data_IF_350857394916
#
_entry.id   IF_350857394916
#
_cell.length_a   1.000
_cell.length_b   1.000
_cell.length_c   1.000
_cell.angle_alpha   90.00
_cell.angle_beta   90.00
_cell.angle_gamma   90.00
#
_symmetry.space_group_name_H-M   'P 1'
#
loop_
_entity.id
_entity.type
_entity.pdbx_description
1 polymer ?
#
# COMPACT_ATOMS: atom_id res chain seq x y z
N UNK A 1 -8.97 24.86 22.33
CA UNK A 1 -9.68 23.95 21.71
C UNK A 1 -8.43 23.12 22.15
N UNK A 2 -8.84 21.89 22.88
CA UNK A 2 -7.98 20.43 22.73
C UNK A 2 -7.42 20.44 21.49
N UNK A 3 -5.80 20.27 21.40
CA UNK A 3 -4.97 19.75 20.49
C UNK A 3 -5.59 18.82 19.89
N UNK A 4 -6.11 18.56 18.21
CA UNK A 4 -6.76 17.39 17.61
C UNK A 4 -5.68 16.34 17.97
N UNK A 5 -5.87 14.89 18.60
CA UNK A 5 -5.06 13.98 18.66
C UNK A 5 -5.81 12.57 18.14
N UNK A 6 -5.03 11.86 17.18
CA UNK A 6 -5.11 10.81 16.35
C UNK A 6 -4.86 9.77 16.85
N UNK A 7 -4.94 8.52 15.82
CA UNK A 7 -4.44 7.06 16.50
C UNK A 7 -4.91 6.29 15.28
N UNK A 8 -3.31 5.09 15.25
CA UNK A 8 -3.77 4.09 14.13
C UNK A 8 -3.73 2.87 15.19
N UNK A 9 -4.26 2.02 15.58
CA UNK A 9 -4.60 0.84 16.35
C UNK A 9 -4.49 -0.39 15.33
N UNK A 10 -3.67 -0.79 14.70
CA UNK A 10 -3.77 -2.04 14.13
C UNK A 10 -3.70 -3.22 15.16
N UNK A 11 -4.30 -4.23 14.66
CA UNK A 11 -4.05 -5.78 15.29
C UNK A 11 -3.26 -6.25 14.57
N UNK A 12 -1.99 -6.76 15.10
CA UNK A 12 -0.55 -7.82 14.41
C UNK A 12 -1.60 -9.07 14.41
N UNK A 13 -2.16 -9.36 13.65
CA UNK A 13 -3.13 -10.58 12.90
C UNK A 13 -2.81 -11.01 11.61
N UNK A 14 -1.45 -10.02 10.65
CA UNK A 14 -1.40 -10.50 9.73
C UNK A 14 -0.78 -9.20 8.74
N UNK A 15 -0.59 -8.70 7.82
CA UNK A 15 0.29 -7.80 6.96
C UNK A 15 -1.25 -6.60 6.83
N UNK A 16 -0.29 -5.34 6.89
CA UNK A 16 -1.04 -4.44 6.69
C UNK A 16 -1.63 -3.99 4.91
N UNK A 17 -2.82 -4.50 4.64
CA UNK A 17 -3.12 -4.64 3.74
C UNK A 17 -3.74 -2.67 3.66
N UNK A 18 -4.14 -2.68 2.33
CA UNK A 18 -4.78 -1.37 1.51
C UNK A 18 -5.70 -0.44 2.72
N UNK A 19 -6.92 -1.37 2.46
CA UNK A 19 -7.91 -0.95 4.13
C UNK A 19 -7.28 -0.38 5.19
N UNK A 20 -6.85 -1.33 6.00
CA UNK A 20 -6.14 -0.47 7.12
C UNK A 20 -5.01 0.82 6.84
N UNK A 21 -3.92 0.58 5.95
CA UNK A 21 -2.99 1.73 5.04
C UNK A 21 -3.86 3.30 4.96
N UNK A 22 -5.03 3.06 4.42
CA UNK A 22 -5.80 4.15 3.75
C UNK A 22 -6.29 4.98 5.22
N UNK A 23 -7.03 4.05 6.43
CA UNK A 23 -7.26 4.30 7.45
C UNK A 23 -6.05 4.78 8.40
N UNK A 24 -5.05 4.41 8.61
CA UNK A 24 -3.81 5.03 8.92
C UNK A 24 -3.51 6.22 8.13
N UNK A 25 -3.45 6.92 7.06
CA UNK A 25 -3.29 7.69 6.34
C UNK A 25 -4.40 9.03 6.40
N UNK A 26 -5.64 8.67 7.02
CA UNK A 26 -6.65 9.87 6.97
C UNK A 26 -6.35 10.12 8.29
N UNK A 27 -5.94 9.39 9.38
CA UNK A 27 -5.66 9.50 10.60
C UNK A 27 -4.25 10.47 10.59
N UNK A 28 -3.70 10.15 9.92
CA UNK A 28 -2.04 10.58 9.84
C UNK A 28 -2.33 12.24 9.09
N UNK A 29 -2.97 12.37 8.11
CA UNK A 29 -3.38 13.63 7.21
C UNK A 29 -3.82 14.27 8.29
N UNK A 30 -5.22 14.08 8.82
CA UNK A 30 -5.73 14.71 9.39
C UNK A 30 -4.78 15.55 10.60
N UNK A 31 -4.35 14.65 11.89
CA UNK A 31 -3.18 15.10 12.78
C UNK A 31 -2.59 15.87 12.21
N UNK A 32 -1.81 15.41 10.86
CA UNK A 32 -0.74 16.66 10.24
C UNK A 32 -1.27 18.10 9.63
N UNK A 33 -2.53 17.93 9.18
CA UNK A 33 -3.47 19.22 8.78
C UNK A 33 -3.91 19.98 9.89
N UNK A 34 -4.02 19.91 11.04
CA UNK A 34 -4.67 20.51 12.52
C UNK A 34 -3.36 20.61 13.27
N UNK A 35 -2.14 20.21 13.01
CA UNK A 35 -1.14 20.71 14.00
C UNK A 35 -1.30 19.81 15.17
N UNK A 36 -1.74 18.61 14.97
CA UNK A 36 -2.13 17.74 16.06
C UNK A 36 -0.96 16.70 16.10
N UNK A 37 -1.35 15.58 17.36
CA UNK A 37 -0.82 14.44 17.50
C UNK A 37 -1.04 12.89 16.84
N UNK A 38 -0.56 12.37 15.86
CA UNK A 38 -0.61 10.70 15.45
C UNK A 38 0.32 9.77 16.35
N UNK A 39 -1.11 9.06 17.06
CA UNK A 39 -0.19 8.23 18.08
C UNK A 39 -0.33 6.70 17.47
N UNK A 40 0.78 6.01 17.77
CA UNK A 40 0.49 4.66 17.06
C UNK A 40 0.58 3.33 18.03
N UNK A 41 -0.62 2.55 18.22
CA UNK A 41 -1.12 1.62 19.29
C UNK A 41 -0.58 0.22 19.02
N UNK A 42 -0.27 -0.79 19.07
CA UNK A 42 -0.37 -1.88 18.54
C UNK A 42 -1.35 -2.84 19.26
N UNK A 43 -2.74 -3.58 18.71
CA UNK A 43 -3.61 -3.99 19.40
C UNK A 43 -3.49 -5.58 19.84
N UNK A 44 -2.31 -6.13 20.89
CA UNK A 44 -1.49 -7.14 20.60
C UNK A 44 -1.91 -8.29 21.51
N UNK A 45 -3.37 -7.73 22.52
CA UNK A 45 -3.95 -8.63 23.29
C UNK A 45 -4.50 -10.09 23.36
N UNK A 46 -4.74 -10.65 21.73
CA UNK A 46 -4.53 -11.92 21.41
C UNK A 46 -3.43 -12.72 20.88
N UNK A 47 -2.44 -12.94 22.08
CA UNK A 47 -1.20 -13.28 21.90
C UNK A 47 -0.89 -14.25 20.84
N UNK A 48 -2.14 -15.27 20.63
CA UNK A 48 -1.55 -16.58 19.75
C UNK A 48 -1.44 -15.98 18.65
N UNK A 49 -2.12 -15.11 17.78
CA UNK A 49 -2.08 -14.48 16.68
C UNK A 49 -0.95 -13.01 16.56
N UNK A 50 -0.95 -12.53 17.53
CA UNK A 50 0.26 -11.30 17.70
C UNK A 50 1.92 -11.72 17.95
N UNK A 51 2.26 -11.91 16.37
CA UNK A 51 4.00 -11.68 16.24
C UNK A 51 4.96 -10.81 15.78
N UNK A 52 5.58 -11.02 16.56
CA UNK A 52 6.99 -9.74 16.47
C UNK A 52 7.01 -9.30 15.02
N UNK A 53 7.11 -10.49 13.96
CA UNK A 53 7.01 -10.39 12.48
C UNK A 53 5.55 -8.94 12.04
N UNK A 54 4.73 -9.57 12.49
CA UNK A 54 3.76 -9.14 11.94
C UNK A 54 3.40 -7.88 12.23
N UNK A 55 4.03 -7.12 13.80
CA UNK A 55 4.25 -6.22 14.17
C UNK A 55 5.01 -5.64 13.30
N UNK A 56 6.17 -5.67 12.89
CA UNK A 56 7.56 -5.17 12.00
C UNK A 56 7.21 -4.97 10.88
N UNK A 57 6.68 -5.96 9.95
CA UNK A 57 5.70 -5.95 8.50
C UNK A 57 4.96 -4.53 8.70
N UNK A 58 3.97 -3.95 9.65
CA UNK A 58 3.58 -2.80 9.72
C UNK A 58 4.26 -1.67 9.99
N UNK A 59 5.56 -1.72 10.64
CA UNK A 59 6.10 -0.76 11.16
C UNK A 59 6.53 -0.59 9.90
N UNK A 60 7.23 -1.07 9.11
CA UNK A 60 7.76 -1.03 7.64
C UNK A 60 7.07 -0.56 6.94
N UNK A 61 5.67 -0.93 6.37
CA UNK A 61 4.74 -0.50 5.84
C UNK A 61 4.25 0.92 5.94
N UNK A 62 4.48 1.52 7.42
CA UNK A 62 4.32 3.03 7.70
C UNK A 62 5.32 3.59 7.45
N UNK A 63 6.54 3.11 7.73
CA UNK A 63 8.08 3.73 7.05
C UNK A 63 8.05 3.94 5.93
N UNK A 64 7.73 3.16 5.18
CA UNK A 64 7.83 2.82 3.56
C UNK A 64 6.61 4.41 2.71
N UNK A 65 5.26 4.54 3.36
CA UNK A 65 4.61 5.42 3.19
C UNK A 65 4.84 6.61 3.52
N UNK A 66 6.13 6.68 4.57
CA UNK A 66 6.28 8.00 5.40
C UNK A 66 5.11 8.35 5.65
N UNK A 67 4.50 7.68 6.64
CA UNK A 67 3.37 7.26 7.92
C UNK A 67 4.48 7.55 9.23
N UNK A 68 5.12 8.92 9.99
CA UNK A 68 5.49 8.77 11.30
C UNK A 68 4.64 8.73 11.87
N UNK A 69 4.96 8.82 13.46
CA UNK A 69 4.44 8.88 14.35
C UNK A 69 5.11 9.45 15.72
N UNK A 70 3.99 10.42 16.43
CA UNK A 70 4.53 11.17 16.99
C UNK A 70 4.48 10.62 18.78
N UNK A 71 3.94 9.49 19.13
CA UNK A 71 4.02 9.05 20.04
C UNK A 71 3.72 7.07 19.79
N UNK A 72 4.41 6.75 20.40
CA UNK A 72 4.13 5.17 20.50
C UNK A 72 5.26 4.20 19.62
N UNK A 73 5.28 3.31 19.04
CA UNK A 73 3.92 2.39 19.60
C UNK A 73 4.15 1.70 20.59
N UNK A 74 3.00 2.06 21.67
CA UNK A 74 2.13 1.36 22.41
C UNK A 74 1.69 0.58 22.33
N UNK A 75 1.61 -0.78 23.01
CA UNK A 75 1.14 -2.25 23.43
C UNK A 75 0.43 -2.07 24.66
N UNK A 76 -1.06 -2.86 24.12
CA UNK A 76 -1.35 -3.26 25.09
C UNK A 76 -1.68 -4.19 26.04
N UNK A 77 -0.89 -5.30 25.70
CA UNK A 77 -0.15 -6.20 26.38
C UNK A 77 0.62 -6.03 27.61
N UNK A 78 1.35 -4.26 27.52
CA UNK A 78 1.99 -3.45 28.26
C UNK A 78 0.90 -2.64 29.60
N UNK A 79 -0.41 -2.67 29.44
CA UNK A 79 -1.38 -1.65 29.56
C UNK A 79 -2.58 -2.65 30.08
N UNK A 80 -2.04 -3.83 30.72
CA UNK A 80 -3.35 -4.89 31.47
C UNK A 80 -3.83 -4.13 32.56
N UNK A 81 -3.05 -3.53 33.47
CA UNK A 81 -3.48 -3.27 34.71
C UNK A 81 -4.46 -1.71 34.22
N UNK A 82 -4.47 -1.07 33.81
CA UNK A 82 -5.16 -0.21 33.50
C UNK A 82 -6.95 -1.00 33.19
N UNK A 83 -6.84 -1.60 32.51
CA UNK A 83 -8.23 -2.27 31.61
C UNK A 83 -8.70 -3.50 33.17
N UNK A 84 -7.82 -3.78 34.35
CA UNK A 84 -8.22 -3.97 35.40
C UNK A 84 -8.96 -2.86 36.75
N UNK A 85 -8.24 -1.90 36.60
CA UNK A 85 -8.70 -0.87 37.58
C UNK A 85 -9.91 -0.11 37.03
N UNK A 86 -10.33 -0.31 35.36
CA UNK A 86 -11.22 0.39 35.05
C UNK A 86 -12.53 -1.10 34.85
N UNK A 87 -12.29 -2.11 35.03
CA UNK A 87 -13.10 -2.75 35.21
C UNK A 87 -13.71 -3.11 36.71
N UNK A 88 -12.93 -3.28 37.35
CA UNK A 88 -12.83 -3.22 38.90
C UNK A 88 -13.98 -1.72 39.64
N UNK A 89 -13.76 -0.48 38.96
CA UNK A 89 -14.32 0.79 38.51
C UNK A 89 -15.77 0.74 39.13
N UNK A 90 -16.06 -0.29 37.34
CA UNK A 90 -17.22 -0.51 36.43
C UNK A 90 -18.36 -1.39 37.45
N UNK A 91 -17.27 -2.01 38.19
CA UNK A 91 -18.03 -3.43 39.38
C UNK A 91 -18.87 -2.59 40.57
N UNK A 92 -17.40 -1.17 40.82
CA UNK A 92 -17.88 -0.96 42.46
C UNK A 92 -19.08 0.14 42.08
N UNK A 93 -19.30 0.63 40.92
CA UNK A 93 -20.53 1.77 40.21
C UNK A 93 -21.70 0.95 40.06
N UNK A 94 -21.59 -0.17 39.97
CA UNK A 94 -23.18 -1.08 39.57
C UNK A 94 -22.89 -0.88 37.86
N UNK A 95 -22.11 -1.10 36.94
CA UNK A 95 -22.49 -0.51 35.96
C UNK A 95 -21.50 -1.46 35.03
N UNK A 96 -21.07 -3.27 35.89
CA UNK A 96 -20.78 -4.27 35.49
C UNK A 96 -21.19 -5.11 36.57
N UNK A 97 -20.69 -6.41 35.85
CA UNK A 97 -21.07 -7.42 36.71
C UNK A 97 -20.63 -8.89 36.58
N UNK A 98 -20.11 -9.85 37.64
CA UNK A 98 -19.45 -11.45 37.43
C UNK A 98 -20.47 -12.09 36.74
N UNK A 99 -19.64 -12.60 35.60
CA UNK A 99 -20.42 -13.46 34.81
C UNK A 99 -19.50 -14.96 35.13
N UNK A 100 -20.44 -15.75 35.50
CA UNK A 100 -19.72 -17.19 35.85
C UNK A 100 -19.94 -18.42 34.54
N UNK A 101 -20.87 -17.25 33.97
CA UNK A 101 -21.68 -18.92 32.69
C UNK A 101 -20.14 -19.77 32.14
N UNK A 102 -20.13 -20.88 31.54
CA UNK A 102 -19.13 -21.41 30.76
C UNK A 102 -19.19 -21.27 29.39
N UNK A 103 -18.15 -21.26 28.73
CA UNK A 103 -18.59 -21.23 27.17
C UNK A 103 -19.78 -22.23 26.57
N UNK A 104 -20.01 -23.57 26.97
CA UNK A 104 -20.61 -24.23 26.83
C UNK A 104 -22.28 -24.18 27.20
N UNK A 105 -22.22 -23.42 28.32
CA UNK A 105 -23.82 -22.70 28.49
C UNK A 105 -24.26 -21.52 27.53
N UNK A 106 -23.18 -20.25 27.66
CA UNK A 106 -23.51 -19.91 26.65
C UNK A 106 -23.78 -19.76 25.26
N UNK A 107 -22.73 -21.00 24.81
CA UNK A 107 -23.04 -21.68 23.32
C UNK A 107 -25.35 -22.28 23.70
N UNK A 108 -25.45 -23.27 24.48
CA UNK A 108 -26.72 -23.72 24.49
C UNK A 108 -27.98 -22.47 24.07
N UNK A 109 -27.75 -21.52 25.02
CA UNK A 109 -28.59 -20.51 25.33
C UNK A 109 -28.18 -19.88 24.03
N UNK A 110 -27.50 -19.60 23.25
CA UNK A 110 -27.09 -18.88 22.21
C UNK A 110 -27.97 -19.47 20.71
N UNK A 111 -27.58 -20.92 21.03
CA UNK A 111 -28.49 -21.83 20.41
C UNK A 111 -29.81 -21.76 20.52
N UNK A 112 -30.48 -22.27 21.48
CA UNK A 112 -32.11 -21.81 21.99
C UNK A 112 -32.70 -20.59 21.45
N UNK A 113 -31.71 -19.49 21.84
CA UNK A 113 -32.09 -18.19 21.21
C UNK A 113 -32.41 -18.32 19.47
N UNK A 114 -31.46 -18.50 18.84
CA UNK A 114 -31.49 -19.02 17.52
C UNK A 114 -32.76 -19.77 16.78
N UNK A 115 -32.89 -21.42 17.61
CA UNK A 115 -33.97 -22.01 17.46
C UNK A 115 -35.49 -21.20 17.38
N UNK A 116 -35.08 -20.26 18.26
CA UNK A 116 -36.41 -19.74 18.84
C UNK A 116 -37.06 -18.24 17.52
N UNK A 117 -36.13 -18.24 16.67
CA UNK A 117 -35.88 -16.61 16.06
C UNK A 117 -35.68 -15.78 16.62
N UNK A 118 -35.21 -15.76 17.71
CA UNK A 118 -34.15 -14.58 18.57
C UNK A 118 -33.19 -14.08 18.00
N UNK A 119 -32.78 -12.89 18.32
CA UNK A 119 -30.84 -12.06 17.94
C UNK A 119 -30.67 -13.11 18.99
N UNK A 120 -29.71 -13.69 19.37
CA UNK A 120 -28.46 -13.85 20.49
C UNK A 120 -28.25 -12.63 20.94
N UNK A 121 -28.88 -12.59 22.74
CA UNK A 121 -28.59 -11.48 23.34
C UNK A 121 -28.29 -12.44 25.00
N UNK A 122 -27.20 -11.93 25.80
CA UNK A 122 -27.01 -13.10 26.64
C UNK A 122 -28.48 -12.38 28.15
N UNK A 123 -28.84 -13.34 28.24
CA UNK A 123 -29.78 -13.53 29.39
C UNK A 123 -29.77 -13.05 30.91
N UNK A 124 -29.29 -12.13 31.00
CA UNK A 124 -28.54 -11.53 32.23
C UNK A 124 -28.39 -12.79 33.53
N UNK A 125 -28.93 -14.19 33.29
CA UNK A 125 -28.41 -14.69 34.21
C UNK A 125 -27.38 -14.98 35.53
N UNK A 126 -26.82 -14.29 35.03
CA UNK A 126 -25.44 -13.93 36.17
C UNK A 126 -25.58 -12.49 37.12
N UNK A 127 -26.93 -11.56 36.61
CA UNK A 127 -26.95 -10.34 36.55
C UNK A 127 -27.87 -10.44 38.67
N UNK A 128 -28.57 -11.23 38.74
CA UNK A 128 -29.12 -11.62 39.61
C UNK A 128 -28.84 -12.84 40.74
N UNK A 129 -27.99 -13.51 40.26
CA UNK A 129 -27.73 -14.57 40.82
C UNK A 129 -26.79 -14.06 42.48
N UNK A 130 -27.58 -14.24 43.36
CA UNK A 130 -27.29 -14.08 44.72
C UNK A 130 -26.32 -14.74 45.69
N UNK A 131 -25.69 -15.89 44.97
CA UNK A 131 -24.71 -17.09 45.73
C UNK A 131 -23.81 -17.79 44.65
N UNK A 132 -22.08 -17.54 44.88
CA UNK A 132 -21.20 -17.77 43.96
C UNK A 132 -20.51 -18.57 44.67
N UNK A 133 -20.18 -19.84 44.24
CA UNK A 133 -18.87 -20.54 44.51
C UNK A 133 -17.42 -19.53 44.31
N UNK A 134 -16.88 -19.39 45.65
CA UNK A 134 -15.47 -18.58 45.77
C UNK A 134 -14.71 -18.44 45.03
N UNK A 135 -14.40 -19.86 44.38
CA UNK A 135 -13.53 -20.28 43.17
C UNK A 135 -13.81 -20.63 42.18
N UNK A 136 -14.94 -20.29 41.35
CA UNK A 136 -15.41 -20.15 40.25
C UNK A 136 -14.91 -19.30 39.51
N UNK A 137 -14.07 -18.88 38.53
CA UNK A 137 -13.18 -18.40 37.00
C UNK A 137 -14.62 -17.43 36.98
N UNK A 138 -14.88 -16.21 36.76
CA UNK A 138 -15.68 -15.63 36.17
C UNK A 138 -15.21 -14.55 35.02
N UNK A 139 -15.66 -13.91 34.42
CA UNK A 139 -15.61 -12.76 33.34
C UNK A 139 -16.37 -11.45 34.00
N UNK A 140 -16.30 -10.42 33.41
CA UNK A 140 -16.60 -9.40 33.59
C UNK A 140 -17.24 -8.36 32.39
N UNK A 141 -18.78 -8.50 32.73
CA UNK A 141 -19.71 -7.78 31.60
C UNK A 141 -20.30 -6.85 31.69
N UNK A 142 -19.59 -5.49 30.92
CA UNK A 142 -20.70 -4.42 30.94
C UNK A 142 -22.06 -4.37 31.30
N UNK A 143 -23.03 -3.85 32.03
CA UNK A 143 -24.35 -3.88 32.01
C UNK A 143 -24.72 -2.60 30.97
N UNK A 144 -25.29 -2.81 30.10
CA UNK A 144 -25.72 -2.02 29.29
C UNK A 144 -27.35 -1.75 29.35
N UNK A 145 -27.43 0.10 29.09
CA UNK A 145 -29.08 0.67 29.07
C UNK A 145 -29.73 -0.69 28.31
N UNK A 146 -30.89 -0.86 29.18
CA UNK A 146 -32.20 -1.70 28.02
C UNK A 146 -32.93 -0.72 27.55
N UNK A 147 -33.18 0.34 27.57
CA UNK A 147 -34.03 1.51 27.04
C UNK A 147 -32.98 2.54 26.71
N UNK A 148 -33.87 3.34 26.18
CA UNK A 148 -33.79 4.37 25.11
C UNK A 148 -32.56 3.97 24.01
N UNK A 149 -32.50 4.72 23.52
CA UNK A 149 -31.36 4.91 22.56
C UNK A 149 -29.92 5.67 22.70
N UNK A 150 -28.46 4.54 21.99
CA UNK A 150 -27.80 5.73 22.27
C UNK A 150 -27.63 6.07 20.22
N UNK A 151 -27.09 7.28 20.47
CA UNK A 151 -26.95 8.37 19.11
C UNK A 151 -25.23 8.20 19.06
N UNK A 152 -24.74 7.88 17.41
CA UNK A 152 -23.59 8.12 17.30
C UNK A 152 -23.77 9.06 16.29
N UNK A 153 -22.88 10.42 16.87
CA UNK A 153 -22.67 11.93 16.13
C UNK A 153 -21.62 11.29 14.76
N UNK A 154 -21.34 10.95 13.58
CA UNK A 154 -20.45 10.67 13.16
C UNK A 154 -20.22 11.56 12.15
N UNK A 155 -18.28 11.88 12.24
CA UNK A 155 -18.47 12.78 11.06
C UNK A 155 -18.62 12.67 9.68
N UNK A 156 -18.47 11.47 9.24
CA UNK A 156 -18.49 11.14 7.91
C UNK A 156 -19.91 10.22 7.62
N UNK A 157 -20.42 9.22 8.56
CA UNK A 157 -21.82 9.04 8.24
C UNK A 157 -22.57 9.83 8.57
N UNK A 158 -22.72 10.64 9.34
CA UNK A 158 -23.77 11.37 9.89
C UNK A 158 -24.09 10.71 11.35
N UNK A 159 -25.64 11.23 11.78
CA UNK A 159 -26.03 10.51 12.86
C UNK A 159 -26.61 8.99 12.64
N UNK A 160 -26.60 8.66 13.45
CA UNK A 160 -26.54 6.95 13.62
C UNK A 160 -27.08 6.53 14.87
N UNK A 161 -28.77 6.20 14.85
CA UNK A 161 -29.27 5.88 15.99
C UNK A 161 -29.57 4.80 16.63
N UNK A 162 -29.25 3.64 17.38
CA UNK A 162 -29.08 2.53 17.96
C UNK A 162 -30.14 2.48 19.26
N UNK A 163 -31.05 1.26 19.25
CA UNK A 163 -31.87 0.97 20.19
C UNK A 163 -30.84 0.60 20.90
N UNK A 164 -31.51 0.97 22.54
CA UNK A 164 -30.57 -0.11 23.41
C UNK A 164 -31.03 -1.01 23.84
N UNK A 165 -32.19 -1.26 23.31
CA UNK A 165 -32.80 -2.87 23.69
C UNK A 165 -32.36 -3.95 22.67
N UNK A 166 -31.11 -3.22 21.75
CA UNK A 166 -30.96 -4.59 20.50
C UNK A 166 -29.03 -5.05 20.87
N UNK A 167 -28.93 -3.71 21.94
CA UNK A 167 -27.44 -4.03 22.28
C UNK A 167 -26.95 -5.17 24.32
N UNK A 168 -25.81 -5.98 23.61
CA UNK A 168 -25.62 -7.16 24.53
C UNK A 168 -25.31 -6.44 26.05
N UNK A 169 -24.92 -7.16 26.85
CA UNK A 169 -24.02 -7.19 28.04
C UNK A 169 -22.51 -8.06 27.19
N UNK A 170 -21.42 -6.76 27.45
CA UNK A 170 -20.45 -7.31 26.81
C UNK A 170 -19.42 -8.03 27.69
N UNK A 171 -19.00 -9.20 27.64
CA UNK A 171 -18.29 -9.10 28.18
C UNK A 171 -16.76 -7.99 28.18
N UNK A 172 -16.30 -7.56 28.99
CA UNK A 172 -15.15 -6.62 29.10
C UNK A 172 -13.70 -7.07 29.47
N UNK A 173 -14.25 -7.82 30.63
CA UNK A 173 -12.70 -8.42 30.84
C UNK A 173 -13.40 -10.23 30.88
N UNK A 174 -11.75 -10.86 30.20
CA UNK A 174 -11.79 -12.18 30.18
C UNK A 174 -12.13 -12.86 31.52
N UNK A 175 -12.41 -14.27 32.32
CA UNK A 175 -11.60 -15.12 32.93
C UNK A 175 -10.47 -15.68 33.21
N UNK A 176 -9.40 -15.25 32.49
CA UNK A 176 -8.24 -15.13 32.49
C UNK A 176 -7.78 -13.10 32.42
N UNK A 177 -8.33 -12.89 32.71
CA UNK A 177 -8.10 -11.26 32.79
C UNK A 177 -7.42 -10.21 31.83
N UNK A 178 -7.71 -11.09 30.32
CA UNK A 178 -7.15 -10.10 29.29
C UNK A 178 -8.72 -9.59 28.55
N UNK A 179 -8.68 -8.22 28.48
CA UNK A 179 -9.81 -7.23 28.03
C UNK A 179 -10.16 -7.82 26.82
N UNK A 180 -11.21 -7.24 27.04
CA UNK A 180 -12.10 -7.52 25.01
C UNK A 180 -11.71 -6.58 24.50
N UNK A 181 -11.41 -6.08 23.13
CA UNK A 181 -10.95 -5.33 22.11
C UNK A 181 -12.29 -3.83 22.22
N UNK A 182 -13.31 -4.06 22.26
CA UNK A 182 -14.44 -2.62 22.81
C UNK A 182 -14.13 -2.00 23.89
N UNK A 183 -13.57 -3.08 25.19
CA UNK A 183 -13.11 -2.21 26.55
C UNK A 183 -11.91 -1.81 26.31
N UNK A 184 -11.08 -2.62 25.69
CA UNK A 184 -9.23 -1.96 25.61
C UNK A 184 -9.51 -0.52 24.75
N UNK A 185 -10.11 -0.64 23.77
CA UNK A 185 -9.96 0.51 22.74
C UNK A 185 -10.55 1.75 23.70
N UNK A 186 -11.65 1.69 24.37
CA UNK A 186 -11.96 3.39 25.32
C UNK A 186 -11.19 2.97 26.31
N UNK A 187 -10.39 2.20 27.13
CA UNK A 187 -9.65 2.54 28.24
C UNK A 187 -8.42 3.49 27.21
N UNK A 188 -7.78 3.08 26.58
CA UNK A 188 -6.55 3.39 25.41
C UNK A 188 -6.94 4.86 25.03
N UNK A 189 -8.17 4.68 24.39
CA UNK A 189 -9.00 6.23 23.48
C UNK A 189 -8.53 6.94 24.89
N UNK A 190 -9.62 6.95 25.67
CA UNK A 190 -9.70 7.59 26.86
C UNK A 190 -8.39 8.63 27.84
N UNK A 191 -7.40 7.63 28.06
CA UNK A 191 -6.04 7.51 28.85
C UNK A 191 -4.87 7.97 27.85
N UNK A 192 -5.05 8.17 26.49
CA UNK A 192 -4.25 8.63 25.55
C UNK A 192 -4.89 10.26 25.13
N UNK A 193 -5.98 10.16 25.43
CA UNK A 193 -6.94 11.66 25.53
C UNK A 193 -7.17 12.11 23.87
N UNK A 194 -7.48 10.74 23.36
CA UNK A 194 -7.57 10.47 21.70
C UNK A 194 -8.70 11.78 21.27
N UNK A 195 -8.59 12.10 20.68
CA UNK A 195 -9.77 13.38 20.20
C UNK A 195 -10.63 12.96 19.49
N UNK A 196 -10.21 12.44 18.25
CA UNK A 196 -10.78 11.54 17.16
C UNK A 196 -10.58 9.95 16.65
N UNK A 197 -11.97 9.59 16.55
CA UNK A 197 -11.45 8.29 16.34
C UNK A 197 -12.03 7.84 14.73
N UNK A 198 -10.92 7.80 13.54
CA UNK A 198 -11.03 7.68 12.52
C UNK A 198 -10.95 5.86 11.97
N UNK A 199 -11.80 5.34 12.07
CA UNK A 199 -11.21 3.86 11.31
C UNK A 199 -12.08 3.61 10.51
N UNK A 200 -12.38 1.86 9.93
CA UNK A 200 -13.50 1.37 9.47
C UNK A 200 -14.95 1.41 9.40
N UNK A 201 -15.71 1.37 8.55
CA UNK A 201 -17.35 1.63 8.81
C UNK A 201 -17.42 0.16 9.64
N UNK A 202 -17.02 -1.06 8.99
CA UNK A 202 -16.92 -2.11 10.28
C UNK A 202 -17.00 -2.31 11.44
N UNK A 203 -16.48 -1.27 12.24
CA UNK A 203 -16.85 -0.89 13.54
C UNK A 203 -17.48 -0.05 13.88
N UNK A 204 -18.52 0.57 12.82
CA UNK A 204 -19.55 1.54 13.48
C UNK A 204 -20.40 0.62 14.53
N UNK A 205 -21.32 -0.80 14.52
CA UNK A 205 -21.73 -1.04 15.33
C UNK A 205 -21.22 -1.65 16.92
N UNK A 206 -19.82 -1.11 16.81
CA UNK A 206 -19.01 -1.35 17.83
C UNK A 206 -19.29 0.02 18.98
N UNK A 207 -19.57 1.09 18.17
CA UNK A 207 -19.79 2.96 18.36
C UNK A 207 -20.49 2.83 19.74
N UNK A 208 -21.56 2.08 19.84
CA UNK A 208 -22.59 2.63 20.81
C UNK A 208 -22.31 1.89 21.88
N UNK A 209 -21.87 0.84 21.78
CA UNK A 209 -21.29 -0.09 23.16
C UNK A 209 -20.18 1.01 23.73
N UNK A 210 -19.55 1.62 23.18
CA UNK A 210 -18.55 2.15 23.69
C UNK A 210 -18.45 3.27 24.01
N UNK A 211 -19.48 3.78 23.44
CA UNK A 211 -20.52 5.44 23.95
C UNK A 211 -20.66 5.08 25.47
N UNK A 212 -21.52 3.72 25.57
CA UNK A 212 -21.90 3.45 26.88
C UNK A 212 -20.77 3.31 27.84
N UNK A 213 -19.48 2.72 27.40
CA UNK A 213 -18.69 2.85 28.44
C UNK A 213 -17.77 3.88 28.50
N UNK A 214 -18.06 4.83 27.80
CA UNK A 214 -17.12 6.19 28.08
C UNK A 214 -18.15 6.96 28.74
N UNK A 215 -18.95 7.02 28.79
CA UNK A 215 -20.49 7.48 29.39
C UNK A 215 -19.97 7.16 31.12
N UNK A 216 -20.11 5.40 31.12
CA UNK A 216 -20.27 5.10 32.76
C UNK A 216 -18.36 5.57 33.28
N UNK A 217 -17.97 5.33 32.63
CA UNK A 217 -16.41 5.60 33.60
C UNK A 217 -16.59 7.29 33.20
N UNK A 218 -17.25 7.92 32.81
CA UNK A 218 -17.09 9.58 32.96
C UNK A 218 -16.14 10.14 32.28
N UNK A 219 -15.58 9.33 31.19
CA UNK A 219 -14.61 10.04 29.80
C UNK A 219 -15.24 11.13 28.75
N UNK A 220 -14.75 11.81 28.44
CA UNK A 220 -14.61 12.75 27.67
C UNK A 220 -14.75 12.02 26.06
N UNK A 221 -16.13 11.94 25.57
CA UNK A 221 -16.61 11.22 24.51
C UNK A 221 -15.51 11.86 23.43
N UNK A 222 -14.53 10.84 22.18
CA UNK A 222 -14.00 11.74 21.42
C UNK A 222 -14.81 11.59 20.27
N UNK A 223 -14.56 12.06 19.26
CA UNK A 223 -15.39 12.42 17.50
C UNK A 223 -15.10 11.19 17.17
N UNK A 224 -16.13 10.59 16.82
CA UNK A 224 -16.36 9.29 15.93
C UNK A 224 -16.24 9.65 14.04
N UNK A 225 -15.36 9.17 13.61
CA UNK A 225 -15.17 8.69 11.69
C UNK A 225 -15.39 7.40 11.64
N UNK A 226 -16.44 6.94 10.50
CA UNK A 226 -16.41 5.48 10.33
C UNK A 226 -16.00 6.02 8.60
N UNK A 227 -15.12 5.37 7.97
CA UNK A 227 -14.79 5.43 6.67
C UNK A 227 -14.87 4.05 6.00
N UNK A 228 -15.89 4.67 4.98
CA UNK A 228 -16.15 3.45 4.21
C UNK A 228 -15.22 2.64 3.57
N UNK A 229 -15.94 1.49 3.73
CA UNK A 229 -15.18 -0.21 2.66
C UNK A 229 -14.35 0.21 1.42
N UNK A 230 -13.72 -0.18 1.22
CA UNK A 230 -12.37 -0.57 -0.01
C UNK A 230 -13.20 -1.82 -0.74
N UNK A 231 -14.05 -1.44 -2.10
CA UNK A 231 -14.01 -2.88 -3.05
C UNK A 231 -13.15 -2.93 -3.96
N UNK A 232 -13.34 -4.36 -4.17
CA UNK A 232 -12.75 -5.01 -5.60
C UNK A 232 -12.72 -4.26 -6.77
N UNK A 233 -12.35 -4.87 -8.12
CA UNK A 233 -12.82 -4.10 -8.85
C UNK A 233 -13.92 -4.85 -9.98
N UNK A 234 -14.57 -5.74 -9.28
CA UNK A 234 -16.23 -6.06 -8.92
C UNK A 234 -16.63 -5.52 -8.45
N UNK A 235 -16.52 -4.92 -7.77
CA UNK A 235 -17.32 -4.22 -6.46
C UNK A 235 -18.18 -4.81 -5.42
N UNK A 236 -17.57 -6.05 -4.93
CA UNK A 236 -17.45 -6.99 -3.70
C UNK A 236 -16.70 -6.29 -2.87
N UNK A 237 -16.56 -6.77 -1.40
CA UNK A 237 -15.73 -6.68 -0.64
C UNK A 237 -14.09 -7.00 -0.91
N UNK A 238 -13.47 -6.31 -0.59
CA UNK A 238 -11.99 -6.53 -1.23
C UNK A 238 -11.85 -7.31 -0.34
N UNK A 239 -10.94 -8.93 -1.18
CA UNK A 239 -10.34 -9.48 -0.42
C UNK A 239 -8.77 -10.62 -1.29
N UNK A 240 -8.22 -11.48 -0.60
CA UNK A 240 -7.16 -11.18 -1.46
C UNK A 240 -6.87 -12.47 -2.65
N UNK A 241 -8.48 -12.55 -3.10
CA UNK A 241 -8.72 -13.02 -4.59
C UNK A 241 -8.74 -11.79 -5.45
N UNK A 242 -8.55 -10.55 -4.94
CA UNK A 242 -8.76 -9.26 -5.38
C UNK A 242 -7.87 -8.26 -5.29
N UNK A 243 -6.39 -9.42 -5.49
CA UNK A 243 -5.39 -8.56 -4.71
C UNK A 243 -5.18 -7.65 -3.62
N UNK A 244 -6.12 -7.81 -2.47
CA UNK A 244 -6.10 -7.13 -1.09
C UNK A 244 -4.21 -7.41 -0.80
N UNK A 245 -3.56 -6.99 -1.58
CA UNK A 245 -2.00 -7.33 -0.94
C UNK A 245 -1.89 -6.47 0.31
N UNK A 246 -0.86 -7.34 0.76
CA UNK A 246 0.04 -6.17 2.08
C UNK A 246 0.62 -4.94 1.12
N UNK A 247 0.47 -3.50 1.72
CA UNK A 247 1.29 -2.51 1.40
C UNK A 247 2.84 -3.17 0.68
N UNK A 248 3.34 -3.67 1.65
CA UNK A 248 4.63 -4.04 1.68
C UNK A 248 4.77 -5.27 -0.05
N UNK A 249 4.09 -5.52 -0.53
CA UNK A 249 3.65 -6.04 -1.58
C UNK A 249 3.81 -4.94 -3.38
N UNK A 250 3.09 -3.57 -2.98
CA UNK A 250 3.22 -2.75 -3.94
C UNK A 250 4.92 -2.21 -3.96
N UNK A 251 5.68 -1.94 -3.05
CA UNK A 251 6.98 -1.57 -2.69
C UNK A 251 7.70 -2.87 -3.99
N UNK A 252 7.33 -3.87 -3.65
CA UNK A 252 7.76 -5.00 -4.32
C UNK A 252 8.00 -5.24 -5.88
N UNK A 253 6.49 -4.37 -6.26
CA UNK A 253 5.73 -4.60 -7.67
C UNK A 253 6.63 -3.09 -8.20
N UNK A 254 7.44 -2.40 -7.40
CA UNK A 254 7.93 -1.15 -8.08
C UNK A 254 7.31 0.08 -7.81
N UNK A 255 6.08 -0.16 -7.35
CA UNK A 255 5.35 0.98 -7.17
C UNK A 255 6.29 2.22 -5.81
N UNK A 256 5.98 3.50 -6.06
CA UNK A 256 6.76 4.26 -5.19
C UNK A 256 6.03 4.88 -4.04
N UNK A 257 6.07 5.23 -3.35
CA UNK A 257 5.28 5.40 -2.10
C UNK A 257 4.95 6.24 -2.37
N UNK A 258 4.63 7.74 -2.46
CA UNK A 258 4.53 9.08 -3.08
C UNK A 258 2.91 8.62 -3.92
N UNK A 259 3.41 7.84 -4.94
CA UNK A 259 1.73 6.88 -5.88
C UNK A 259 0.82 6.58 -4.99
N UNK A 260 1.01 5.36 -3.96
CA UNK A 260 0.55 4.74 -3.19
C UNK A 260 -0.69 5.68 -2.02
N UNK A 261 0.56 6.76 -1.28
CA UNK A 261 -0.69 7.32 -0.76
C UNK A 261 -1.33 8.50 -1.63
N UNK A 262 -1.29 8.83 -2.62
CA UNK A 262 -1.96 10.15 -3.56
C UNK A 262 -3.03 9.02 -3.73
N UNK A 263 -2.95 7.81 -4.41
CA UNK A 263 -3.66 6.62 -4.45
C UNK A 263 -5.00 6.11 -3.71
N UNK A 264 -3.95 6.29 -2.24
CA UNK A 264 -4.82 5.62 -1.42
C UNK A 264 -5.57 6.71 -0.71
N UNK A 265 -5.44 8.00 -0.53
CA UNK A 265 -6.73 8.79 -0.40
C UNK A 265 -7.49 9.11 -1.01
N UNK A 266 -7.18 9.26 -2.41
CA UNK A 266 -8.25 9.02 -3.31
C UNK A 266 -9.26 8.09 -3.39
N UNK A 267 -9.18 6.83 -2.51
CA UNK A 267 -10.08 5.93 -2.08
C UNK A 267 -10.73 6.33 -1.11
N UNK A 268 -11.54 6.92 -1.36
CA UNK A 268 -12.89 8.02 -0.32
C UNK A 268 -12.30 9.17 0.27
N UNK A 269 -11.80 10.00 -0.62
CA UNK A 269 -11.58 11.41 -0.45
C UNK A 269 -11.78 12.18 -1.73
N UNK A 270 -11.71 13.37 -1.63
CA UNK A 270 -11.31 14.33 -2.75
C UNK A 270 -11.46 15.63 -2.63
N UNK A 271 -10.73 16.16 -3.41
CA UNK A 271 -10.50 17.59 -3.48
C UNK A 271 -10.88 18.73 -4.78
N UNK A 272 -11.79 18.96 -5.47
CA UNK A 272 -12.27 19.06 -6.70
C UNK A 272 -12.21 17.36 -7.45
N UNK A 273 -11.75 18.18 -8.79
CA UNK A 273 -11.08 17.22 -9.83
C UNK A 273 -9.59 17.10 -10.04
N UNK A 274 -8.72 17.50 -8.91
CA UNK A 274 -7.63 17.69 -8.88
C UNK A 274 -7.04 15.68 -8.54
N UNK A 275 -6.32 15.47 -9.21
CA UNK A 275 -5.99 14.19 -9.03
C UNK A 275 -4.79 13.60 -8.20
N UNK A 276 -3.69 14.55 -8.34
CA UNK A 276 -2.18 14.18 -8.14
C UNK A 276 -2.29 15.67 -6.98
N UNK A 277 -1.48 14.65 -5.77
CA UNK A 277 -1.20 15.56 -4.52
C UNK A 277 0.08 15.35 -4.27
N UNK A 278 1.15 16.34 -4.01
CA UNK A 278 2.14 16.57 -3.55
C UNK A 278 1.83 15.79 -1.43
N UNK A 279 2.88 15.73 -1.29
CA UNK A 279 2.70 15.58 0.34
C UNK A 279 1.69 16.74 1.12
N UNK A 280 2.71 17.62 0.72
CA UNK A 280 2.15 18.75 1.16
C UNK A 280 0.86 19.40 1.41
N UNK A 281 0.81 18.98 0.18
CA UNK A 281 -0.69 19.59 -0.43
C UNK A 281 -2.14 18.75 0.04
N UNK A 282 -1.32 17.37 0.22
CA UNK A 282 -2.71 16.51 1.08
C UNK A 282 -2.71 16.98 2.54
N UNK A 283 -1.05 17.06 3.22
CA UNK A 283 -1.86 18.12 4.58
C UNK A 283 -2.59 19.33 4.58
N UNK A 284 -2.40 19.93 3.46
CA UNK A 284 -2.75 21.62 3.71
C UNK A 284 -4.27 21.58 3.13
N UNK A 285 -4.59 20.21 2.45
CA UNK A 285 -5.91 19.97 1.94
C UNK A 285 -7.42 19.50 2.26
N UNK A 286 -6.48 18.31 3.03
CA UNK A 286 -7.03 16.93 3.67
C UNK A 286 -8.64 17.41 5.06
N UNK A 287 -9.42 17.41 4.43
CA UNK A 287 -10.29 17.57 5.55
C UNK A 287 -11.72 16.26 5.80
N UNK A 288 -11.92 16.39 6.68
CA UNK A 288 -12.99 15.37 6.96
C UNK A 288 -14.49 15.18 6.51
N UNK A 289 -14.61 16.48 6.30
CA UNK A 289 -15.96 16.77 5.60
C UNK A 289 -15.68 16.71 3.51
N UNK A 290 -14.79 16.31 3.67
CA UNK A 290 -14.58 15.90 2.15
C UNK A 290 -14.01 14.38 1.69
N UNK A 291 -14.41 13.73 2.86
CA UNK A 291 -14.60 11.86 2.74
C UNK A 291 -15.69 11.66 2.70
N UNK A 292 -15.43 10.90 1.67
CA UNK A 292 -17.12 10.57 0.94
C UNK A 292 -17.24 8.80 1.78
N UNK A 293 -19.07 9.23 2.04
CA UNK A 293 -19.71 8.33 2.73
C UNK A 293 -19.91 6.46 1.33
N UNK A 294 -20.01 7.07 0.79
CA UNK A 294 -19.67 5.73 -0.40
C UNK A 294 -18.49 4.80 -0.81
N UNK A 295 -18.51 3.75 -0.57
CA UNK A 295 -17.22 2.70 -0.92
C UNK A 295 -17.03 3.02 -1.97
N UNK A 296 -15.29 2.75 -2.08
CA UNK A 296 -15.04 3.22 -3.12
C UNK A 296 -14.40 2.07 -4.06
N UNK A 297 -13.96 1.83 -5.07
CA UNK A 297 -13.34 0.49 -5.85
C UNK A 297 -11.72 0.89 -6.12
N UNK A 298 -11.36 -0.20 -5.99
CA UNK A 298 -9.50 -0.33 -6.70
C UNK A 298 -10.17 -0.57 -8.09
N UNK A 299 -8.97 0.38 -8.72
CA UNK A 299 -8.66 0.41 -9.64
C UNK A 299 -6.94 0.43 -10.22
N UNK A 300 -6.81 -0.86 -10.88
CA UNK A 300 -5.31 -1.14 -10.64
C UNK A 300 -4.59 -0.22 -11.96
N UNK A 301 -5.47 -0.14 -13.26
CA UNK A 301 -5.05 0.88 -14.34
C UNK A 301 -4.73 2.42 -13.72
N UNK A 302 -5.29 2.83 -13.26
CA UNK A 302 -5.35 3.81 -12.41
C UNK A 302 -4.26 4.29 -11.37
N UNK A 303 -3.93 3.33 -10.54
CA UNK A 303 -2.26 3.25 -9.74
C UNK A 303 -1.23 3.46 -10.72
N UNK A 304 -1.82 2.65 -11.96
CA UNK A 304 -0.27 2.26 -13.01
C UNK A 304 -0.21 3.83 -13.40
N UNK A 305 -0.98 4.44 -13.78
CA UNK A 305 -0.92 5.73 -14.47
C UNK A 305 -0.96 6.49 -13.59
N UNK A 306 -0.93 6.75 -12.37
CA UNK A 306 -0.54 7.52 -11.32
C UNK A 306 0.98 7.07 -10.97
N UNK A 307 1.29 6.34 -10.68
CA UNK A 307 2.35 6.10 -10.51
C UNK A 307 3.63 6.31 -11.36
N UNK A 308 2.87 6.43 -12.83
CA UNK A 308 3.84 6.79 -14.06
C UNK A 308 4.15 8.03 -14.00
N UNK A 309 3.19 8.70 -13.28
CA UNK A 309 3.38 10.40 -13.65
C UNK A 309 3.87 10.85 -12.25
N UNK A 310 4.58 9.85 -11.07
CA UNK A 310 5.17 10.01 -9.94
C UNK A 310 6.41 10.02 -10.20
N UNK A 311 6.99 8.81 -10.84
CA UNK A 311 8.26 8.38 -11.61
C UNK A 311 8.44 9.10 -13.05
N UNK A 312 7.75 10.01 -13.91
CA UNK A 312 8.37 10.87 -14.88
C UNK A 312 8.94 12.26 -13.73
N UNK A 313 7.90 12.93 -13.14
CA UNK A 313 8.58 13.45 -12.48
C UNK A 313 9.46 13.72 -11.32
N UNK A 314 10.10 12.79 -10.86
CA UNK A 314 11.02 12.42 -9.76
C UNK A 314 12.42 13.00 -10.43
N UNK A 315 12.70 13.07 -9.52
CA UNK A 315 14.50 13.79 -9.77
C UNK A 315 15.33 12.82 -10.10
N UNK A 316 16.00 13.01 -11.37
CA UNK A 316 16.69 11.82 -11.81
C UNK A 316 17.67 11.05 -11.06
N UNK A 317 18.49 11.91 -10.11
CA UNK A 317 19.25 11.08 -8.66
C UNK A 317 18.16 9.93 -7.92
N UNK A 318 17.19 10.38 -7.55
CA UNK A 318 15.76 9.83 -6.27
C UNK A 318 15.49 8.26 -7.32
N UNK A 319 15.35 9.12 -8.82
CA UNK A 319 14.81 7.58 -9.51
C UNK A 319 16.15 6.78 -9.58
N UNK A 320 17.14 7.28 -9.67
CA UNK A 320 18.50 6.25 -10.13
C UNK A 320 18.73 5.66 -9.00
N UNK A 321 18.61 6.05 -7.50
CA UNK A 321 18.80 5.63 -6.47
C UNK A 321 17.20 4.38 -5.96
N UNK A 322 16.57 4.90 -6.48
CA UNK A 322 15.08 3.93 -6.10
C UNK A 322 15.23 2.77 -6.80
N UNK A 323 15.63 2.55 -8.09
CA UNK A 323 15.62 1.50 -9.32
C UNK A 323 16.48 0.85 -9.14
N UNK A 324 17.65 1.24 -8.51
CA UNK A 324 19.09 0.41 -8.43
C UNK A 324 19.02 -0.97 -7.72
N UNK A 325 18.10 -1.01 -6.63
CA UNK A 325 18.07 -2.54 -6.17
C UNK A 325 17.40 -2.93 -7.17
N UNK A 326 16.54 -2.80 -7.78
CA UNK A 326 15.47 -3.84 -8.59
C UNK A 326 16.46 -4.19 -9.97
N UNK A 327 17.48 -3.10 -10.32
CA UNK A 327 18.03 -3.82 -11.29
C UNK A 327 19.80 -4.74 -10.88
N UNK A 328 19.89 -4.63 -9.72
CA UNK A 328 20.80 -5.71 -9.22
C UNK A 328 20.23 -6.56 -8.63
N UNK A 329 18.74 -6.57 -8.33
CA UNK A 329 18.01 -8.12 -8.24
C UNK A 329 18.20 -8.92 -9.83
N UNK A 330 18.14 -8.15 -10.81
CA UNK A 330 17.86 -8.66 -11.97
C UNK A 330 19.65 -9.44 -12.16
N UNK A 331 20.63 -9.07 -10.98
CA UNK A 331 21.96 -9.40 -11.62
C UNK A 331 22.52 -8.94 -12.65
N UNK A 332 22.05 -7.98 -12.89
CA UNK A 332 23.00 -6.69 -13.75
C UNK A 332 23.67 -5.82 -13.08
N UNK A 333 25.41 -5.93 -13.02
CA UNK A 333 26.25 -5.37 -12.00
C UNK A 333 26.48 -3.70 -12.50
N UNK A 334 25.79 -2.79 -11.50
CA UNK A 334 26.01 -1.63 -11.57
C UNK A 334 27.27 -1.01 -11.33
N UNK A 335 27.80 -1.56 -12.07
CA UNK A 335 29.63 -0.39 -11.63
C UNK A 335 29.91 0.63 -12.05
N UNK A 336 29.21 1.14 -13.30
CA UNK A 336 29.11 2.55 -13.30
C UNK A 336 27.81 3.65 -13.07
N UNK A 337 27.97 4.43 -12.45
CA UNK A 337 27.02 5.45 -11.79
C UNK A 337 26.66 6.39 -12.90
N UNK A 338 27.24 6.71 -13.84
CA UNK A 338 27.07 7.37 -15.15
C UNK A 338 26.13 7.18 -16.00
N UNK A 339 26.23 5.30 -16.12
CA UNK A 339 25.49 4.58 -17.27
C UNK A 339 24.64 4.30 -16.71
N UNK A 340 24.05 4.07 -15.63
CA UNK A 340 23.22 3.97 -14.03
C UNK A 340 21.96 5.04 -14.96
N UNK A 341 22.64 6.07 -14.59
CA UNK A 341 21.63 7.68 -14.43
C UNK A 341 21.74 7.83 -15.99
N UNK A 342 22.17 7.62 -17.06
CA UNK A 342 21.75 8.12 -18.26
C UNK A 342 20.74 6.86 -19.00
N UNK A 343 21.08 5.57 -18.72
CA UNK A 343 20.32 4.23 -18.72
C UNK A 343 18.62 4.66 -18.25
N UNK A 344 18.54 5.01 -16.60
CA UNK A 344 17.43 5.47 -16.21
C UNK A 344 16.92 6.49 -17.03
N UNK A 345 17.11 7.48 -16.74
CA UNK A 345 16.90 9.10 -17.45
C UNK A 345 16.28 8.89 -19.07
N UNK A 346 17.00 7.89 -20.02
CA UNK A 346 16.17 7.77 -21.14
C UNK A 346 15.12 6.86 -21.01
N UNK A 347 14.74 6.31 -20.19
CA UNK A 347 13.85 5.04 -19.81
C UNK A 347 12.55 5.88 -19.00
N UNK A 348 12.75 6.87 -18.26
CA UNK A 348 12.09 7.43 -17.19
C UNK A 348 10.73 7.88 -17.52
N UNK A 349 10.68 8.15 -18.86
CA UNK A 349 9.34 8.75 -19.59
C UNK A 349 7.90 7.55 -20.06
N UNK A 350 8.90 6.07 -19.78
CA UNK A 350 8.42 4.96 -20.58
C UNK A 350 7.48 4.50 -20.42
N UNK A 351 7.86 3.89 -18.20
CA UNK A 351 7.71 3.14 -17.68
C UNK A 351 6.84 3.50 -16.89
N UNK A 352 5.66 2.56 -16.05
CA UNK A 352 5.03 2.26 -15.08
C UNK A 352 4.80 2.21 -13.68
N UNK A 353 6.64 1.61 -13.41
CA UNK A 353 7.06 1.38 -12.08
C UNK A 353 8.34 1.06 -11.94
N UNK A 354 9.41 0.71 -11.47
CA UNK A 354 10.43 0.50 -10.89
C UNK A 354 11.15 -0.51 -11.42
N UNK A 355 9.87 -1.58 -11.34
CA UNK A 355 10.12 -3.18 -11.85
C UNK A 355 10.37 -3.12 -13.34
N UNK A 356 9.58 -2.30 -14.42
CA UNK A 356 9.11 -2.07 -15.57
C UNK A 356 10.54 -1.67 -16.02
N UNK A 357 10.94 -0.42 -14.92
CA UNK A 357 12.40 0.25 -15.60
C UNK A 357 13.54 -0.66 -15.52
N UNK A 358 13.59 -1.52 -14.34
CA UNK A 358 14.55 -2.52 -14.75
C UNK A 358 14.39 -3.19 -15.34
N UNK A 359 13.68 -3.83 -16.08
CA UNK A 359 13.04 -4.89 -17.31
C UNK A 359 13.69 -4.67 -18.10
N UNK A 360 13.45 -3.53 -18.79
CA UNK A 360 13.58 -2.85 -19.85
C UNK A 360 15.24 -2.42 -19.67
N UNK A 361 15.70 -1.87 -18.52
CA UNK A 361 17.07 -1.69 -19.09
C UNK A 361 17.98 -2.15 -19.15
N UNK A 362 18.28 -3.82 -19.00
CA UNK A 362 18.88 -4.67 -18.52
C UNK A 362 19.98 -4.55 -19.91
N UNK A 363 19.42 -4.36 -21.26
CA UNK A 363 20.33 -4.34 -22.49
C UNK A 363 21.67 -3.49 -22.37
N UNK A 364 21.60 -1.98 -21.26
CA UNK A 364 22.08 -1.10 -20.97
C UNK A 364 23.38 -2.03 -20.21
N UNK A 365 23.45 -2.76 -19.48
CA UNK A 365 24.30 -3.52 -18.32
C UNK A 365 24.76 -4.92 -18.58
N UNK A 366 24.03 -5.40 -19.66
CA UNK A 366 24.24 -6.75 -20.33
C UNK A 366 26.18 -6.85 -21.22
N UNK A 367 26.98 -7.51 -21.10
CA UNK A 367 27.93 -7.59 -22.00
C UNK A 367 27.04 -8.44 -23.72
N UNK A 368 26.61 -9.28 -23.07
CA UNK A 368 25.70 -10.47 -24.46
C UNK A 368 23.78 -9.62 -24.33
N UNK A 369 23.82 -9.66 -25.63
CA UNK A 369 22.26 -8.93 -26.02
C UNK A 369 21.72 -10.52 -26.32
N UNK A 370 20.44 -10.59 -25.36
CA UNK A 370 19.15 -11.75 -26.12
C UNK A 370 18.49 -10.96 -26.98
N UNK A 371 18.66 -11.45 -28.23
CA UNK A 371 17.67 -11.18 -29.19
C UNK A 371 16.08 -12.26 -29.04
N UNK A 372 15.33 -11.35 -29.24
CA UNK A 372 13.92 -11.78 -29.55
C UNK A 372 14.15 -12.13 -30.91
N UNK A 373 13.46 -13.54 -30.76
CA UNK A 373 13.66 -14.36 -31.91
C UNK A 373 12.91 -13.53 -33.67
N UNK A 374 12.16 -13.15 -33.37
CA UNK A 374 11.42 -12.58 -34.53
C UNK A 374 11.58 -11.25 -34.68
N UNK A 375 12.46 -10.25 -33.95
CA UNK A 375 13.14 -8.89 -34.55
C UNK A 375 14.24 -9.69 -35.48
N UNK A 376 15.37 -10.59 -34.70
CA UNK A 376 16.44 -11.21 -35.15
C UNK A 376 16.22 -11.76 -36.82
N UNK A 377 15.23 -12.36 -36.39
CA UNK A 377 14.35 -13.08 -38.20
C UNK A 377 13.77 -12.17 -39.31
N UNK A 378 13.74 -10.82 -38.57
CA UNK A 378 12.97 -9.77 -39.61
C UNK A 378 14.56 -8.89 -39.82
N UNK A 379 14.98 -8.65 -38.73
CA UNK A 379 16.03 -7.20 -39.26
C UNK A 379 17.67 -7.81 -39.30
N UNK A 380 17.98 -9.09 -38.48
CA UNK A 380 19.33 -9.47 -38.38
C UNK A 380 19.48 -10.33 -39.66
N UNK A 381 19.11 -9.95 -40.99
CA UNK A 381 19.44 -10.52 -42.17
C UNK A 381 20.18 -9.67 -43.58
N UNK A 382 20.56 -10.54 -44.30
CA UNK A 382 20.93 -10.18 -45.38
C UNK A 382 21.94 -9.01 -45.67
N UNK A 383 22.75 -9.09 -46.62
CA UNK A 383 23.79 -8.34 -46.62
C UNK A 383 23.77 -6.77 -46.37
N UNK A 384 22.66 -6.54 -47.07
CA UNK A 384 22.12 -4.68 -46.88
C UNK A 384 21.84 -4.51 -45.50
N UNK A 385 21.64 -5.25 -44.84
CA UNK A 385 21.85 -5.19 -43.27
C UNK A 385 22.86 -4.99 -42.51
N UNK A 386 23.96 -5.91 -43.23
CA UNK A 386 25.60 -6.24 -42.93
C UNK A 386 26.40 -4.69 -43.09
N UNK A 387 25.76 -3.74 -44.26
CA UNK A 387 26.55 -3.14 -45.04
C UNK A 387 26.12 -1.46 -44.16
N UNK A 388 24.56 -1.41 -43.69
CA UNK A 388 24.15 -0.44 -42.79
C UNK A 388 24.89 -0.66 -41.52
N UNK A 389 25.26 -1.32 -40.16
CA UNK A 389 26.38 -1.96 -39.42
C UNK A 389 27.92 -1.13 -39.73
N UNK A 390 28.25 -1.37 -41.20
CA UNK A 390 29.76 -1.38 -41.46
C UNK A 390 29.46 -0.07 -41.50
N UNK A 391 28.58 0.98 -42.51
CA UNK A 391 29.25 1.73 -42.52
C UNK A 391 28.49 3.02 -41.29
N UNK A 392 27.64 2.42 -40.22
CA UNK A 392 27.68 3.01 -38.84
C UNK A 392 28.92 2.71 -38.21
N UNK A 393 29.34 1.72 -37.95
CA UNK A 393 30.71 1.56 -37.50
C UNK A 393 31.87 2.91 -38.20
N UNK A 394 32.13 2.30 -39.36
CA UNK A 394 32.66 3.63 -40.41
C UNK A 394 32.26 5.17 -39.90
N UNK A 395 31.24 5.38 -39.78
CA UNK A 395 30.97 6.98 -39.34
C UNK A 395 31.23 7.62 -38.39
N UNK A 396 30.29 6.72 -37.12
CA UNK A 396 30.74 6.38 -35.72
C UNK A 396 32.50 6.32 -35.15
N UNK A 397 33.52 5.75 -35.93
CA UNK A 397 34.57 5.52 -35.64
C UNK A 397 35.16 7.07 -35.80
N UNK A 398 34.96 7.80 -36.72
CA UNK A 398 35.49 9.24 -36.97
C UNK A 398 35.45 10.29 -36.04
N UNK A 399 34.18 10.12 -35.51
CA UNK A 399 33.91 11.17 -34.37
C UNK A 399 34.67 10.74 -32.92
N UNK A 400 35.13 11.99 -33.05
CA UNK A 400 36.12 12.23 -31.88
C UNK A 400 35.23 12.26 -30.03
N UNK A 401 33.45 12.52 -29.97
CA UNK A 401 32.90 12.42 -29.15
C UNK A 401 31.70 11.92 -30.03
N UNK A 402 31.24 11.00 -29.35
CA UNK A 402 29.53 10.83 -29.31
C UNK A 402 28.70 11.19 -28.21
N UNK A 403 27.75 11.61 -28.97
CA UNK A 403 26.72 12.37 -28.27
C UNK A 403 25.53 12.30 -28.81
N UNK A 404 24.05 12.13 -28.14
CA UNK A 404 22.57 12.08 -28.99
C UNK A 404 22.78 13.00 -30.18
N UNK A 405 23.03 14.26 -30.36
CA UNK A 405 23.06 14.86 -31.67
C UNK A 405 23.93 14.46 -32.71
N UNK A 406 25.10 13.94 -32.35
CA UNK A 406 26.07 13.57 -33.66
C UNK A 406 25.51 12.06 -33.79
N UNK A 407 24.87 11.09 -32.97
CA UNK A 407 24.57 9.57 -33.25
C UNK A 407 23.49 9.96 -34.02
N UNK A 408 22.53 10.95 -33.93
CA UNK A 408 21.15 11.37 -35.02
C UNK A 408 21.55 11.59 -36.08
N UNK A 409 22.84 13.17 -36.49
CA UNK A 409 23.38 13.10 -37.39
C UNK A 409 23.76 12.00 -38.64
N UNK A 410 24.46 11.20 -37.94
CA UNK A 410 25.23 9.53 -38.14
C UNK A 410 23.92 8.92 -39.01
N UNK A 411 22.90 8.92 -38.26
CA UNK A 411 21.86 8.16 -38.87
C UNK A 411 20.84 8.39 -39.69
N UNK A 412 20.79 9.82 -39.63
CA UNK A 412 20.24 10.46 -40.45
C UNK A 412 20.62 10.60 -42.01
N UNK A 413 21.73 10.79 -42.34
CA UNK A 413 23.11 10.85 -42.95
C UNK A 413 22.73 9.48 -43.43
N UNK A 414 22.98 8.33 -42.82
CA UNK A 414 22.65 7.26 -43.70
C UNK A 414 21.27 6.60 -43.96
N UNK A 415 20.37 7.36 -43.83
CA UNK A 415 19.16 6.94 -44.56
C UNK A 415 19.02 7.90 -45.65
N UNK A 416 19.59 9.03 -45.55
CA UNK A 416 19.49 9.88 -46.90
C UNK A 416 20.16 9.70 -47.87
N UNK A 417 21.65 8.89 -47.65
CA UNK A 417 22.71 8.20 -48.37
C UNK A 417 21.62 6.86 -49.25
N UNK A 418 20.81 6.37 -48.79
CA UNK A 418 20.64 5.26 -48.99
C UNK A 418 19.10 5.08 -49.78
N UNK A 419 18.57 6.79 -50.06
CA UNK A 419 17.34 7.23 -50.49
C UNK A 419 15.70 6.63 -49.84
N UNK A 420 16.30 6.11 -48.16
CA UNK A 420 15.10 5.66 -47.64
C UNK A 420 14.42 6.27 -46.23
N UNK A 421 13.56 6.09 -45.55
CA UNK A 421 12.97 6.31 -44.62
C UNK A 421 13.91 6.12 -43.44
N UNK A 422 14.13 6.98 -42.69
CA UNK A 422 15.24 6.91 -41.25
C UNK A 422 14.59 5.64 -40.19
N UNK A 423 13.82 5.08 -40.33
CA UNK A 423 12.99 3.73 -39.81
C UNK A 423 13.97 2.82 -40.29
N UNK A 424 14.01 2.66 -41.68
CA UNK A 424 15.35 1.46 -42.26
C UNK A 424 16.39 1.45 -42.13
N UNK A 425 16.96 2.47 -41.62
CA UNK A 425 18.62 2.38 -40.37
C UNK A 425 17.91 1.98 -39.26
N UNK A 426 17.50 3.12 -38.71
CA UNK A 426 17.44 3.14 -37.28
C UNK A 426 16.77 1.48 -36.61
N UNK A 427 15.61 1.12 -36.96
CA UNK A 427 15.36 -0.36 -36.70
C UNK A 427 16.08 -1.94 -36.52
N UNK A 428 16.70 -1.76 -37.69
CA UNK A 428 17.73 -2.83 -37.40
C UNK A 428 19.05 -2.48 -36.07
N UNK A 429 19.23 -1.13 -36.38
CA UNK A 429 20.39 -0.76 -35.02
C UNK A 429 20.20 -0.68 -34.08
N UNK A 430 18.60 -0.43 -33.75
CA UNK A 430 17.79 -0.97 -32.60
C UNK A 430 17.65 -2.68 -32.18
N UNK A 431 17.34 -3.31 -32.85
CA UNK A 431 17.49 -4.48 -32.46
C UNK A 431 18.62 -5.15 -32.38
N UNK A 432 20.10 -4.76 -32.90
CA UNK A 432 21.36 -5.05 -33.25
C UNK A 432 21.72 -4.59 -31.89
N UNK A 433 21.50 -3.58 -31.40
CA UNK A 433 21.86 -2.87 -30.04
C UNK A 433 21.19 -3.26 -28.77
N UNK A 434 20.02 -3.86 -28.95
CA UNK A 434 18.98 -4.27 -27.75
C UNK A 434 18.47 -5.27 -27.81
N UNK A 435 18.66 -5.94 -28.98
CA UNK A 435 18.07 -7.11 -28.89
C UNK A 435 16.37 -7.31 -29.10
N UNK A 436 16.06 -6.04 -29.13
CA UNK A 436 14.27 -6.05 -29.26
C UNK A 436 13.68 -4.80 -30.24
N UNK A 437 12.21 -4.79 -30.52
CA UNK A 437 12.00 -3.93 -32.12
C UNK A 437 11.85 -2.29 -31.51
N UNK A 438 11.33 -2.42 -29.51
CA UNK A 438 10.92 -1.16 -29.06
C UNK A 438 12.11 -0.91 -27.88
N UNK A 439 12.76 0.34 -28.09
CA UNK A 439 13.15 1.04 -27.42
C UNK A 439 13.58 2.70 -27.12
N UNK A 440 14.11 3.01 -25.94
CA UNK A 440 14.03 4.65 -26.32
C UNK A 440 14.59 4.59 -27.80
N UNK A 441 14.70 6.24 -27.99
CA UNK A 441 15.21 6.95 -29.23
C UNK A 441 16.73 6.13 -29.45
N UNK A 442 16.87 5.56 -31.17
CA UNK A 442 18.18 5.15 -31.02
C UNK A 442 19.23 6.13 -31.24
N UNK A 443 19.12 7.01 -31.03
CA UNK A 443 20.38 8.00 -30.77
C UNK A 443 20.63 8.22 -29.28
N UNK A 444 19.86 8.04 -28.55
CA UNK A 444 19.67 8.36 -27.07
C UNK A 444 20.27 6.92 -26.42
N UNK A 445 20.03 5.98 -27.04
CA UNK A 445 20.32 4.75 -27.11
C UNK A 445 21.93 4.42 -27.47
N UNK A 446 22.25 4.93 -28.45
CA UNK A 446 23.78 5.13 -29.09
C UNK A 446 24.76 5.99 -27.70
N UNK A 447 23.99 7.32 -27.58
CA UNK A 447 24.28 8.02 -26.98
C UNK A 447 25.01 7.09 -25.26
N UNK A 448 23.89 6.53 -24.59
CA UNK A 448 24.21 5.92 -23.41
C UNK A 448 24.86 4.92 -23.12
N UNK A 449 25.13 3.85 -24.58
CA UNK A 449 26.12 3.00 -24.33
C UNK A 449 27.14 2.69 -24.78
N UNK A 450 27.76 4.28 -25.31
CA UNK A 450 29.10 4.48 -25.99
C UNK A 450 29.43 4.34 -26.91
N UNK A 451 30.19 4.54 -27.35
CA UNK A 451 30.95 4.13 -29.09
C UNK A 451 31.66 3.35 -29.07
N UNK A 452 32.35 2.32 -28.29
CA UNK A 452 32.79 1.37 -27.89
C UNK A 452 31.98 0.11 -28.05
N UNK A 453 30.81 0.26 -26.88
CA UNK A 453 29.87 -0.83 -26.57
C UNK A 453 28.88 -0.75 -28.27
N UNK A 454 28.47 0.24 -28.79
CA UNK A 454 27.89 0.17 -29.96
C UNK A 454 28.47 -0.46 -30.52
N UNK A 455 29.81 0.22 -31.60
CA UNK A 455 30.45 -0.82 -32.21
C UNK A 455 30.91 -2.51 -31.93
N UNK A 456 31.31 -2.85 -30.77
CA UNK A 456 31.42 -4.08 -30.69
C UNK A 456 29.80 -4.98 -30.99
N UNK A 457 28.88 -4.58 -30.19
CA UNK A 457 27.58 -5.17 -30.55
C UNK A 457 27.07 -5.22 -32.14
N UNK A 458 27.55 -4.04 -33.29
CA UNK A 458 27.57 -3.81 -34.58
C UNK A 458 27.75 -5.45 -35.32
N UNK A 459 29.29 -5.40 -34.56
CA UNK A 459 30.19 -6.21 -35.23
C UNK A 459 29.31 -7.72 -35.04
N UNK A 460 29.39 -7.61 -33.77
CA UNK A 460 29.02 -9.46 -33.30
C UNK A 460 27.25 -9.56 -33.89
N UNK A 461 26.64 -8.26 -34.33
CA UNK A 461 25.40 -8.32 -35.18
C UNK A 461 25.62 -8.81 -36.39
N UNK A 462 26.95 -8.40 -37.36
CA UNK A 462 27.39 -8.43 -38.47
C UNK A 462 28.15 -9.98 -38.87
N UNK A 463 28.50 -10.76 -37.38
CA UNK A 463 29.00 -12.52 -38.01
C UNK A 463 28.13 -13.01 -37.82
N UNK A 464 26.90 -12.39 -36.89
CA UNK A 464 25.61 -13.28 -36.66
C UNK A 464 25.18 -13.37 -38.41
N UNK A 465 24.87 -12.20 -38.64
CA UNK A 465 23.92 -12.86 -40.05
C UNK A 465 25.01 -13.26 -41.22
N UNK A 466 26.33 -13.36 -41.29
CA UNK A 466 27.50 -14.21 -41.99
C UNK A 466 27.28 -15.37 -42.07
N UNK A 467 27.44 -15.83 -40.72
CA UNK A 467 27.12 -16.98 -40.66
C UNK A 467 25.62 -17.78 -40.77
N UNK A 468 24.69 -17.01 -40.48
CA UNK A 468 23.24 -17.71 -40.81
C UNK A 468 23.09 -17.94 -42.22
N UNK A 469 23.84 -17.67 -43.39
CA UNK A 469 23.80 -16.97 -44.62
C UNK A 469 24.53 -18.07 -45.15
N UNK A 470 25.36 -18.57 -44.29
CA UNK A 470 26.09 -20.25 -44.82
C UNK A 470 25.66 -21.18 -44.43
N UNK A 471 24.39 -21.37 -43.51
CA UNK A 471 24.17 -22.39 -43.19
C UNK A 471 23.14 -22.78 -44.35
N UNK A 472 23.56 -23.90 -44.95
CA UNK A 472 23.04 -24.89 -46.13
C UNK A 472 21.23 -25.09 -46.18
N UNK A 473 20.52 -24.46 -46.99
CA UNK A 473 18.98 -24.54 -46.85
C UNK A 473 18.80 -25.55 -47.09
N UNK A 474 18.90 -26.76 -46.18
CA UNK A 474 18.07 -28.51 -45.97
C UNK A 474 16.65 -28.07 -46.10
N UNK A 475 17.00 -28.51 -47.40
CA UNK A 475 15.29 -28.38 -47.91
C UNK A 475 14.18 -29.73 -47.59
#
# INVERSE_FOLDING_TARGET
MAKVRTRFAPSPTGDLHIGGARTALFNWLLARHEKGTFVLRIEDTDVARSTQESIQVILDAMTWLGMDWDEGPHYQTERLALYREAAERLLKIGKAYRCYCSPEELETKREAAFKAGLKPKYDRTCLDRTSMPPDRPYAIRFLSPDEGTTMVDDLIQGQVTFDNAELDDLIILRSDGLPTYNFSVVIDDATMEITHVIRGNDHLNNTPRQIQMYQALGYPLPKFGHVSMILGPDKKKLSKRHGAQSVLEYQKMGYVPQAVVNYLVRLGWAHGDQEEFTREELIEKFTLEAVGKSAAAINPGKLDWLNSQYIKRMSLDKLTEAVRPFIEARGYPVKDPVLLKKAVRSLQERVKTLVELADVSGFYFCEEIVYDEKAAQKFLRGEATAEIFQETIGALSKEESLDKGKAHEVIQRLAETRGGALVNVAQPLRVALTGKTVSPPIDEVIDTLGKAVVIKRLEKAIEMISTKSQAPITK
#
